data_IF_825686081611
#
_entry.id   IF_825686081611
#
_cell.length_a   1.000
_cell.length_b   1.000
_cell.length_c   1.000
_cell.angle_alpha   90.00
_cell.angle_beta   90.00
_cell.angle_gamma   90.00
#
_symmetry.space_group_name_H-M   'P 1'
#
loop_
_entity.id
_entity.type
_entity.pdbx_description
1 polymer ?
#
# COMPACT_ATOMS: atom_id res chain seq x y z
N UNK A 1 -13.06 -9.90 -8.23
CA UNK A 1 -12.98 -10.76 -9.69
C UNK A 1 -13.50 -10.94 -10.68
N UNK A 2 -14.93 -10.99 -10.34
CA UNK A 2 -15.41 -11.39 -11.57
C UNK A 2 -15.80 -10.00 -12.60
N UNK A 3 -15.42 -9.11 -12.07
CA UNK A 3 -15.80 -7.87 -12.77
C UNK A 3 -14.54 -7.07 -13.29
N UNK A 4 -13.53 -7.74 -13.33
CA UNK A 4 -12.68 -7.35 -14.11
C UNK A 4 -12.06 -8.02 -15.34
N UNK A 5 -12.92 -9.17 -15.34
CA UNK A 5 -12.71 -10.04 -16.81
C UNK A 5 -13.90 -8.93 -17.37
N UNK A 6 -14.95 -8.40 -17.81
CA UNK A 6 -15.95 -7.44 -17.96
C UNK A 6 -15.25 -6.78 -18.96
N UNK A 7 -13.83 -6.10 -18.22
CA UNK A 7 -13.12 -5.30 -19.86
C UNK A 7 -12.79 -5.99 -20.84
N UNK A 8 -12.07 -6.95 -20.23
CA UNK A 8 -11.50 -8.00 -21.45
C UNK A 8 -12.09 -8.17 -22.58
N UNK A 9 -14.00 -8.63 -22.16
CA UNK A 9 -14.29 -9.16 -22.74
C UNK A 9 -15.33 -8.41 -23.82
N UNK A 10 -15.03 -6.62 -23.16
CA UNK A 10 -16.30 -5.83 -24.19
C UNK A 10 -14.99 -5.49 -25.31
N UNK A 11 -13.96 -6.27 -25.44
CA UNK A 11 -12.96 -6.11 -26.49
C UNK A 11 -13.49 -6.92 -27.44
N UNK A 12 -14.30 -8.04 -27.37
CA UNK A 12 -14.39 -9.07 -28.71
C UNK A 12 -15.39 -8.99 -29.29
N UNK A 13 -16.27 -8.42 -29.19
CA UNK A 13 -17.42 -7.80 -30.14
C UNK A 13 -17.21 -8.18 -31.58
N UNK A 14 -17.77 -8.79 -32.43
CA UNK A 14 -17.60 -9.18 -33.88
C UNK A 14 -17.80 -7.32 -34.40
N UNK A 15 -17.12 -6.76 -34.96
CA UNK A 15 -17.23 -5.26 -35.97
C UNK A 15 -18.27 -5.82 -36.95
N UNK A 16 -19.85 -4.98 -36.91
CA UNK A 16 -20.56 -4.63 -37.87
C UNK A 16 -20.07 -3.40 -38.36
N UNK A 17 -19.11 -2.94 -39.54
CA UNK A 17 -19.11 -1.64 -39.71
C UNK A 17 -20.54 -0.98 -40.27
N UNK A 18 -21.31 -0.37 -39.46
CA UNK A 18 -21.44 1.04 -40.18
C UNK A 18 -21.41 2.62 -39.50
N UNK A 19 -21.21 3.90 -40.39
CA UNK A 19 -20.77 4.78 -39.09
C UNK A 19 -21.97 5.26 -38.58
N UNK A 20 -22.14 5.73 -37.58
CA UNK A 20 -22.29 6.26 -36.45
C UNK A 20 -21.52 6.42 -35.55
N UNK A 21 -20.71 7.37 -35.28
CA UNK A 21 -19.64 7.64 -34.42
C UNK A 21 -20.45 8.11 -32.92
N UNK A 22 -21.39 8.97 -33.37
CA UNK A 22 -22.15 9.54 -31.85
C UNK A 22 -22.96 8.53 -30.78
N UNK A 23 -23.17 7.94 -31.30
CA UNK A 23 -24.55 7.16 -30.70
C UNK A 23 -23.52 5.66 -30.23
N UNK A 24 -22.87 5.82 -30.70
CA UNK A 24 -21.56 4.09 -30.30
C UNK A 24 -20.82 4.80 -28.97
N UNK A 25 -20.30 5.97 -28.88
CA UNK A 25 -19.53 6.27 -27.73
C UNK A 25 -20.71 6.52 -26.90
N UNK A 26 -21.78 7.20 -26.95
CA UNK A 26 -22.62 7.05 -25.34
C UNK A 26 -23.20 5.81 -25.23
N UNK A 27 -22.97 4.83 -26.07
CA UNK A 27 -23.59 3.10 -25.53
C UNK A 27 -22.21 2.97 -24.62
N UNK A 28 -21.26 3.06 -25.65
CA UNK A 28 -20.08 2.34 -24.26
C UNK A 28 -19.70 3.50 -23.05
N UNK A 29 -19.91 4.56 -22.97
CA UNK A 29 -19.67 5.18 -21.67
C UNK A 29 -21.35 4.47 -21.31
N UNK A 30 -22.38 4.50 -21.51
CA UNK A 30 -23.50 3.94 -20.74
C UNK A 30 -22.81 2.72 -19.70
N UNK A 31 -22.39 1.94 -20.54
CA UNK A 31 -22.27 0.09 -20.56
C UNK A 31 -20.78 0.48 -19.74
N UNK A 32 -19.81 0.97 -19.21
CA UNK A 32 -18.57 1.55 -18.83
C UNK A 32 -19.39 2.01 -17.17
N UNK A 33 -19.84 2.96 -17.05
CA UNK A 33 -21.06 3.46 -16.23
C UNK A 33 -21.56 2.52 -15.42
N UNK A 34 -22.79 1.24 -16.04
CA UNK A 34 -23.59 0.22 -15.37
C UNK A 34 -22.60 -0.58 -14.89
N UNK A 35 -21.35 -0.84 -15.47
CA UNK A 35 -20.62 -2.12 -15.03
C UNK A 35 -19.74 -1.88 -13.91
N UNK A 36 -18.92 -0.27 -13.89
CA UNK A 36 -18.37 0.11 -12.68
C UNK A 36 -19.12 0.82 -11.61
N UNK A 37 -20.37 1.55 -11.84
CA UNK A 37 -21.59 1.65 -10.96
C UNK A 37 -21.63 0.62 -10.04
N UNK A 38 -22.59 0.30 -9.05
CA UNK A 38 -22.77 -0.53 -7.89
C UNK A 38 -23.59 -0.30 -6.85
N UNK A 39 -24.29 -1.24 -5.82
CA UNK A 39 -25.05 -0.60 -5.01
C UNK A 39 -24.55 1.02 -4.28
N UNK A 40 -23.40 1.14 -3.64
CA UNK A 40 -22.98 2.16 -3.04
C UNK A 40 -22.08 2.98 -3.99
N UNK A 41 -22.08 2.57 -4.96
CA UNK A 41 -20.80 3.85 -5.84
C UNK A 41 -21.50 4.03 -7.26
N UNK A 42 -21.50 5.35 -7.44
CA UNK A 42 -21.79 6.06 -8.77
C UNK A 42 -20.74 6.22 -9.57
N UNK A 43 -20.46 5.66 -10.49
CA UNK A 43 -19.54 6.35 -11.84
C UNK A 43 -20.27 7.52 -12.65
N UNK A 44 -19.75 8.61 -13.34
CA UNK A 44 -20.22 9.08 -13.88
C UNK A 44 -18.40 9.69 -14.89
N UNK A 45 -19.09 9.62 -16.46
CA UNK A 45 -17.45 9.99 -17.51
C UNK A 45 -18.18 11.09 -18.40
N UNK A 46 -17.62 11.99 -18.55
CA UNK A 46 -17.65 13.11 -19.33
C UNK A 46 -16.84 13.04 -20.16
N UNK A 47 -17.15 13.53 -22.01
CA UNK A 47 -15.98 13.85 -23.09
C UNK A 47 -15.42 12.66 -23.03
N UNK A 48 -15.75 11.60 -23.05
CA UNK A 48 -15.26 10.45 -23.69
C UNK A 48 -15.25 10.40 -25.46
N UNK A 49 -13.99 9.92 -25.63
CA UNK A 49 -13.71 9.84 -27.45
C UNK A 49 -13.04 9.18 -27.71
N UNK A 50 -12.79 8.80 -28.60
CA UNK A 50 -11.93 7.41 -29.51
C UNK A 50 -11.88 5.77 -28.85
N UNK A 51 -13.02 5.53 -28.49
CA UNK A 51 -13.29 4.25 -27.94
C UNK A 51 -12.89 3.43 -28.66
N UNK A 52 -12.87 3.19 -29.90
CA UNK A 52 -12.51 2.52 -31.35
C UNK A 52 -11.16 2.71 -31.57
N UNK A 53 -10.29 4.17 -31.33
CA UNK A 53 -8.99 3.87 -31.80
C UNK A 53 -7.73 3.32 -31.38
N UNK A 54 -6.70 3.61 -31.07
CA UNK A 54 -5.58 3.16 -30.39
C UNK A 54 -5.06 4.33 -29.45
N UNK A 55 -6.22 5.64 -29.21
CA UNK A 55 -5.68 6.48 -28.15
C UNK A 55 -7.25 6.53 -27.75
N UNK A 56 -7.82 6.78 -26.38
CA UNK A 56 -8.78 7.22 -26.09
C UNK A 56 -8.60 8.28 -24.74
N UNK A 57 -9.51 9.19 -24.62
CA UNK A 57 -9.60 9.92 -23.34
C UNK A 57 -10.90 10.18 -22.80
N UNK A 58 -10.35 10.70 -21.67
CA UNK A 58 -11.77 11.22 -21.19
C UNK A 58 -11.48 12.54 -20.33
N UNK A 59 -12.52 13.58 -20.30
CA UNK A 59 -12.31 15.06 -20.43
C UNK A 59 -12.63 15.16 -18.35
N UNK A 60 -13.73 14.34 -18.20
CA UNK A 60 -14.01 13.85 -16.61
C UNK A 60 -14.24 12.86 -15.84
N UNK A 61 -13.78 11.82 -15.36
CA UNK A 61 -14.49 10.98 -14.54
C UNK A 61 -14.73 10.90 -13.03
N UNK A 62 -16.05 10.69 -12.54
CA UNK A 62 -15.82 11.18 -11.04
C UNK A 62 -17.21 9.60 -10.57
N UNK A 63 -16.67 9.38 -9.15
CA UNK A 63 -16.91 8.71 -8.31
C UNK A 63 -17.47 9.20 -7.23
N UNK A 64 -18.85 8.55 -6.94
CA UNK A 64 -19.36 8.73 -5.61
C UNK A 64 -19.83 7.88 -5.00
N UNK A 65 -19.92 8.02 -3.49
CA UNK A 65 -20.94 7.39 -2.97
C UNK A 65 -22.19 7.71 -2.42
N UNK A 66 -22.84 7.50 -1.19
CA UNK A 66 -23.98 8.22 -0.10
C UNK A 66 -23.45 9.49 0.03
N UNK A 67 -22.52 10.06 0.10
CA UNK A 67 -21.44 11.32 0.83
C UNK A 67 -20.92 12.24 0.22
N UNK A 68 -21.30 12.01 -1.16
CA UNK A 68 -21.25 13.17 -2.73
C UNK A 68 -19.79 12.14 -3.40
N UNK A 69 -19.15 12.63 -4.19
CA UNK A 69 -17.95 12.74 -4.84
C UNK A 69 -17.08 12.75 -4.27
N UNK A 70 -16.38 11.34 -4.13
CA UNK A 70 -15.00 11.21 -3.65
C UNK A 70 -13.90 11.18 -4.13
N UNK A 71 -14.08 10.68 -5.57
CA UNK A 71 -12.40 10.79 -6.43
C UNK A 71 -13.09 11.52 -7.53
N UNK A 72 -11.72 12.75 -8.31
CA UNK A 72 -12.34 13.04 -9.82
C UNK A 72 -11.12 12.68 -10.52
N UNK A 73 -10.81 11.96 -11.88
CA UNK A 73 -9.55 11.97 -12.76
C UNK A 73 -10.64 13.05 -13.73
N UNK A 74 -9.21 13.83 -14.35
CA UNK A 74 -8.96 14.61 -14.98
C UNK A 74 -8.77 14.68 -16.45
N UNK A 75 -8.74 14.81 -17.91
CA UNK A 75 -7.50 14.88 -18.61
C UNK A 75 -6.64 13.44 -18.66
N UNK A 76 -8.34 12.26 -18.45
CA UNK A 76 -7.44 11.11 -18.62
C UNK A 76 -7.22 10.74 -20.52
N UNK A 77 -5.99 10.43 -20.76
CA UNK A 77 -5.48 9.53 -21.60
C UNK A 77 -5.16 8.06 -21.36
N UNK A 78 -5.72 7.17 -22.66
CA UNK A 78 -5.19 5.75 -22.15
C UNK A 78 -4.07 5.60 -24.03
N UNK A 79 -3.63 5.22 -24.34
CA UNK A 79 -2.94 4.47 -24.85
C UNK A 79 -2.21 3.55 -25.16
N UNK A 80 -3.08 2.63 -26.22
CA UNK A 80 -3.13 1.15 -26.04
C UNK A 80 -2.83 0.64 -27.74
N UNK A 81 -2.51 -0.57 -27.86
CA UNK A 81 -1.82 -1.27 -29.05
C UNK A 81 -3.36 -2.14 -28.95
N UNK A 82 -4.30 -2.10 -30.40
CA UNK A 82 -5.64 -2.57 -30.33
C UNK A 82 -5.04 -4.15 -31.23
N UNK A 83 -3.96 -4.31 -31.75
CA UNK A 83 -3.04 -5.03 -32.32
C UNK A 83 -2.78 -6.20 -31.38
N UNK A 84 -2.52 -5.83 -30.03
CA UNK A 84 -2.23 -6.93 -29.14
C UNK A 84 -3.25 -7.89 -28.87
N UNK A 85 -4.51 -6.85 -28.78
CA UNK A 85 -5.60 -7.76 -28.39
C UNK A 85 -6.00 -9.15 -29.57
N UNK A 86 -5.79 -9.03 -30.34
CA UNK A 86 -5.63 -10.07 -31.80
C UNK A 86 -4.64 -11.01 -31.28
N UNK A 87 -3.26 -10.81 -30.16
CA UNK A 87 -2.39 -12.36 -29.98
C UNK A 87 -2.68 -12.39 -28.29
N UNK A 88 -4.05 -11.79 -27.81
CA UNK A 88 -4.63 -11.93 -26.32
C UNK A 88 -3.60 -11.70 -25.30
N UNK A 89 -3.16 -10.17 -25.70
CA UNK A 89 -2.45 -8.89 -25.01
C UNK A 89 -3.39 -8.17 -24.67
N UNK A 90 -3.35 -7.14 -23.67
CA UNK A 90 -3.99 -6.16 -23.54
C UNK A 90 -2.50 -5.39 -22.83
N UNK A 91 -2.16 -4.43 -24.34
CA UNK A 91 -0.84 -3.84 -24.24
C UNK A 91 -0.99 -1.87 -24.13
N UNK A 92 -1.16 -1.77 -22.93
CA UNK A 92 -1.25 -0.06 -22.79
C UNK A 92 0.43 0.70 -22.81
N UNK A 93 0.63 1.16 -23.53
CA UNK A 93 1.55 2.35 -23.66
C UNK A 93 1.85 3.29 -22.23
N UNK A 94 0.86 3.55 -22.48
CA UNK A 94 0.79 5.26 -21.94
C UNK A 94 -0.87 5.58 -21.19
N UNK A 95 -1.14 5.29 -19.67
CA UNK A 95 -1.99 5.72 -19.26
C UNK A 95 -1.65 6.99 -18.23
N UNK A 96 -2.12 8.20 -18.91
CA UNK A 96 -2.39 9.52 -18.21
C UNK A 96 -3.27 10.16 -17.61
N UNK A 97 -2.94 10.49 -16.49
CA UNK A 97 -4.15 11.51 -16.04
C UNK A 97 -3.57 13.16 -15.56
N UNK A 98 -3.93 14.08 -15.95
CA UNK A 98 -3.64 15.57 -15.60
C UNK A 98 -3.49 15.68 -14.35
N UNK A 99 -5.31 15.61 -13.34
CA UNK A 99 -5.18 16.10 -11.82
C UNK A 99 -6.20 14.63 -11.35
N UNK A 100 -5.69 14.08 -10.40
CA UNK A 100 -6.54 13.26 -9.94
C UNK A 100 -6.95 13.85 -8.33
N UNK A 101 -7.97 13.66 -8.11
CA UNK A 101 -8.57 14.50 -6.78
C UNK A 101 -9.25 13.59 -6.21
N UNK A 102 -8.87 12.76 -4.92
CA UNK A 102 -9.55 12.06 -3.77
C UNK A 102 -9.48 12.73 -2.43
N UNK A 103 -10.53 13.29 -2.39
CA UNK A 103 -11.04 14.68 -1.20
C UNK A 103 -10.99 13.90 0.37
N UNK A 104 -11.71 12.36 -0.06
CA UNK A 104 -11.76 11.51 1.44
C UNK A 104 -11.64 9.80 1.14
N UNK A 105 -11.49 8.81 1.98
CA UNK A 105 -11.62 7.45 1.59
C UNK A 105 -12.86 7.45 1.38
N UNK A 106 -13.43 6.52 0.36
CA UNK A 106 -14.81 6.08 -0.32
C UNK A 106 -15.31 5.16 1.23
N UNK A 107 -16.81 5.67 1.39
CA UNK A 107 -17.61 4.66 2.73
C UNK A 107 -17.36 2.98 2.25
N UNK A 108 -16.48 2.25 3.31
CA UNK A 108 -16.58 1.17 3.65
C UNK A 108 -18.22 0.47 3.38
N UNK A 109 -18.21 -1.06 2.58
CA UNK A 109 -19.60 -1.32 2.55
C UNK A 109 -19.10 -2.51 3.79
N UNK A 110 -20.09 -2.37 5.00
CA UNK A 110 -19.40 -3.42 6.18
C UNK A 110 -19.67 -4.53 5.57
N UNK A 111 -18.12 -5.18 4.81
CA UNK A 111 -17.89 -6.58 4.15
C UNK A 111 -17.56 -7.02 6.00
N UNK A 112 -18.54 -7.74 5.96
CA UNK A 112 -18.96 -9.18 7.55
C UNK A 112 -17.32 -9.81 7.51
N UNK A 113 -17.19 -10.71 8.15
CA UNK A 113 -15.90 -11.27 8.72
C UNK A 113 -15.58 -11.50 7.48
N UNK A 114 -13.80 -11.03 7.02
CA UNK A 114 -13.17 -11.42 5.99
C UNK A 114 -13.57 -13.13 5.59
N UNK A 115 -13.90 -13.72 4.52
CA UNK A 115 -13.66 -15.21 4.35
C UNK A 115 -12.36 -15.47 4.70
N UNK A 116 -12.15 -16.81 5.15
CA UNK A 116 -10.64 -17.49 5.15
C UNK A 116 -9.46 -16.87 4.42
N UNK A 117 -8.44 -16.37 5.07
CA UNK A 117 -7.63 -15.51 4.23
C UNK A 117 -7.00 -16.82 3.33
N UNK A 118 -7.48 -17.14 2.22
CA UNK A 118 -6.68 -17.72 0.71
C UNK A 118 -5.10 -16.50 0.86
N UNK A 119 -4.05 -17.65 0.25
CA UNK A 119 -2.67 -17.58 0.02
C UNK A 119 -2.76 -16.67 -1.03
N UNK A 120 -2.16 -15.50 -0.81
CA UNK A 120 -1.76 -14.39 -2.07
C UNK A 120 -1.06 -15.40 -2.90
N UNK A 121 -2.29 -15.01 -4.41
CA UNK A 121 -1.79 -15.18 -5.74
C UNK A 121 -2.26 -14.05 -6.36
N UNK A 122 -1.34 -13.89 -7.95
CA UNK A 122 -1.89 -13.40 -8.79
C UNK A 122 -3.00 -13.82 -9.24
N UNK A 123 -3.80 -13.35 -10.10
CA UNK A 123 -4.82 -13.67 -10.95
C UNK A 123 -4.69 -13.97 -12.21
N UNK A 124 -4.52 -15.64 -12.67
CA UNK A 124 -4.73 -15.67 -13.50
C UNK A 124 -5.33 -15.20 -14.61
N UNK A 125 -5.03 -14.66 -15.83
CA UNK A 125 -5.58 -13.87 -16.45
C UNK A 125 -5.70 -14.57 -17.79
N UNK A 126 -6.74 -14.63 -19.00
CA UNK A 126 -6.60 -15.40 -20.04
C UNK A 126 -5.71 -14.56 -21.09
N UNK A 127 -5.34 -13.15 -21.15
CA UNK A 127 -4.56 -12.40 -21.58
C UNK A 127 -3.48 -11.65 -20.45
N UNK A 128 -2.48 -11.31 -21.07
CA UNK A 128 -0.88 -10.58 -20.46
C UNK A 128 -1.54 -9.34 -20.86
N UNK A 129 -1.14 -8.29 -19.65
CA UNK A 129 -1.26 -7.42 -19.56
C UNK A 129 -0.16 -6.22 -19.53
N UNK A 130 0.02 -5.87 -20.15
CA UNK A 130 1.38 -4.00 -19.77
C UNK A 130 0.79 -3.39 -19.83
N UNK A 131 1.29 -2.44 -18.84
CA UNK A 131 1.04 -0.76 -18.94
C UNK A 131 2.36 -0.20 -18.76
N UNK A 132 3.13 0.19 -19.53
CA UNK A 132 4.95 0.67 -20.10
C UNK A 132 4.73 1.88 -19.03
N UNK A 133 3.63 2.59 -18.90
CA UNK A 133 3.96 4.10 -18.86
C UNK A 133 2.22 4.57 -18.34
N UNK A 134 2.80 4.50 -16.24
CA UNK A 134 1.68 5.15 -15.42
C UNK A 134 2.18 6.63 -15.75
N UNK A 135 1.38 7.55 -16.08
CA UNK A 135 1.83 8.94 -15.69
C UNK A 135 0.97 9.92 -15.22
N UNK A 136 0.81 10.42 -13.62
CA UNK A 136 -0.55 11.31 -13.67
C UNK A 136 0.41 12.47 -12.91
N UNK A 137 0.35 13.59 -13.71
CA UNK A 137 1.24 14.59 -13.43
C UNK A 137 0.82 15.37 -11.82
N UNK A 138 -0.43 15.00 -11.53
CA UNK A 138 -1.29 15.92 -10.15
C UNK A 138 -1.78 14.82 -9.64
N UNK A 139 -1.65 14.17 -8.25
CA UNK A 139 -2.57 13.70 -7.42
C UNK A 139 -2.87 13.99 -6.05
N UNK A 140 -4.35 14.67 -5.81
CA UNK A 140 -4.30 15.64 -4.40
C UNK A 140 -5.09 14.80 -3.62
N UNK A 141 -4.86 14.47 -2.07
CA UNK A 141 -4.95 13.76 -1.30
C UNK A 141 -5.64 14.84 -0.13
N UNK A 142 -7.21 14.79 0.10
CA UNK A 142 -7.85 15.67 1.32
C UNK A 142 -7.14 15.09 3.02
N UNK A 143 -7.06 16.15 3.52
CA UNK A 143 -6.98 16.03 5.43
C UNK A 143 -7.13 14.45 5.41
N UNK A 144 -8.66 14.47 5.37
CA UNK A 144 -8.69 12.81 6.02
C UNK A 144 -8.00 11.89 5.70
N UNK A 145 -6.81 11.89 4.98
CA UNK A 145 -6.04 10.99 4.56
C UNK A 145 -4.98 10.21 5.55
N UNK A 146 -4.33 11.76 5.76
CA UNK A 146 -3.05 12.02 6.61
C UNK A 146 -3.18 13.27 6.93
N UNK A 147 -3.94 13.63 7.65
CA UNK A 147 -4.08 14.79 8.63
C UNK A 147 -3.82 16.50 7.67
N UNK A 148 -3.29 16.05 6.75
CA UNK A 148 -3.03 17.67 5.37
C UNK A 148 -3.55 17.21 4.53
N UNK A 149 -3.67 18.33 3.67
CA UNK A 149 -3.65 18.02 1.96
C UNK A 149 -2.50 18.04 1.58
N UNK A 150 -2.36 16.76 0.90
CA UNK A 150 -0.95 16.35 0.26
C UNK A 150 -1.27 17.11 -1.31
N UNK A 151 0.14 16.80 -2.56
CA UNK A 151 -0.54 16.89 -3.50
C UNK A 151 1.27 16.09 -4.39
N UNK A 152 0.60 15.18 -4.92
CA UNK A 152 2.12 14.42 -5.16
C UNK A 152 1.90 14.42 -6.99
N UNK A 153 2.60 13.86 -7.63
CA UNK A 153 3.13 13.58 -8.86
C UNK A 153 2.94 11.74 -9.06
N UNK A 154 2.69 11.18 -9.79
CA UNK A 154 2.90 9.59 -9.73
C UNK A 154 3.35 8.90 -11.20
N UNK A 155 4.33 8.49 -11.20
CA UNK A 155 4.70 7.74 -12.37
C UNK A 155 4.96 6.30 -11.60
N UNK A 156 4.65 5.12 -13.39
CA UNK A 156 4.74 3.48 -13.24
C UNK A 156 4.58 2.95 -14.12
N UNK A 157 5.43 1.85 -14.13
CA UNK A 157 4.68 0.70 -14.96
C UNK A 157 4.42 -0.88 -14.28
N UNK A 158 3.31 -1.40 -14.78
CA UNK A 158 3.13 -2.81 -13.99
C UNK A 158 3.02 -3.88 -15.46
N UNK A 159 2.87 -5.14 -15.14
CA UNK A 159 3.23 -5.84 -15.94
C UNK A 159 2.25 -7.48 -15.24
N UNK A 160 1.44 -8.28 -15.97
CA UNK A 160 0.50 -9.35 -14.97
C UNK A 160 0.71 -10.62 -16.52
N UNK A 161 1.45 -11.56 -16.50
CA UNK A 161 1.79 -12.42 -17.45
C UNK A 161 1.81 -13.66 -16.56
N UNK A 162 1.21 -15.03 -16.99
CA UNK A 162 1.05 -16.38 -16.82
C UNK A 162 1.70 -16.22 -15.12
N UNK A 163 0.41 -16.04 -14.44
CA UNK A 163 0.88 -15.83 -13.19
C UNK A 163 2.10 -14.97 -12.25
N UNK A 164 2.84 -14.58 -13.51
CA UNK A 164 3.98 -13.44 -13.11
C UNK A 164 3.74 -12.28 -13.21
N UNK A 165 4.15 -11.32 -12.33
CA UNK A 165 3.85 -9.57 -12.17
C UNK A 165 4.52 -8.81 -11.35
N UNK A 166 4.72 -7.94 -12.10
CA UNK A 166 6.06 -6.72 -12.09
C UNK A 166 5.39 -5.34 -11.79
N UNK A 167 5.45 -4.66 -10.76
CA UNK A 167 5.35 -3.00 -10.80
C UNK A 167 6.42 -2.65 -10.66
N UNK A 168 6.53 -1.43 -10.94
CA UNK A 168 7.04 -0.12 -10.17
C UNK A 168 6.09 1.31 -9.92
N UNK A 169 6.22 1.83 -8.90
CA UNK A 169 5.59 2.75 -8.46
C UNK A 169 6.94 4.17 -8.05
N UNK A 170 6.75 5.47 -8.23
CA UNK A 170 7.03 6.56 -7.90
C UNK A 170 6.47 7.57 -7.50
N UNK A 171 6.20 7.85 -6.50
CA UNK A 171 5.42 8.86 -5.78
C UNK A 171 6.26 10.30 -5.64
N UNK A 172 6.15 11.30 -5.81
CA UNK A 172 6.80 12.25 -5.65
C UNK A 172 6.21 13.82 -5.28
N UNK A 173 6.24 14.21 -4.02
CA UNK A 173 5.69 14.97 -3.47
C UNK A 173 6.27 16.48 -3.77
N UNK A 174 4.69 17.42 -4.58
CA UNK A 174 4.75 18.63 -4.97
C UNK A 174 4.52 20.02 -3.74
N UNK A 175 5.73 20.80 -4.71
CA UNK A 175 5.51 21.69 -3.41
C UNK A 175 6.83 22.12 -2.73
N UNK A 176 6.21 22.98 -1.26
CA UNK A 176 7.57 23.61 -0.85
C UNK A 176 8.24 22.09 0.30
N UNK A 177 7.48 21.24 0.79
CA UNK A 177 7.89 20.04 1.36
C UNK A 177 8.82 18.58 0.45
N UNK A 178 9.92 18.20 0.77
CA UNK A 178 10.08 17.03 -0.30
C UNK A 178 9.69 15.84 0.15
N UNK A 179 9.53 15.07 -0.32
CA UNK A 179 9.03 13.79 -0.18
C UNK A 179 9.03 12.71 -1.57
N UNK A 180 9.44 11.35 -1.33
CA UNK A 180 9.19 10.68 -2.66
C UNK A 180 9.29 8.83 -1.32
N UNK A 181 8.34 8.54 -2.43
CA UNK A 181 7.86 7.42 -2.09
C UNK A 181 7.44 6.60 -3.02
N UNK A 182 8.79 4.96 -3.39
CA UNK A 182 8.97 4.09 -4.54
C UNK A 182 8.62 2.72 -4.26
N UNK A 183 7.98 2.36 -4.74
CA UNK A 183 7.51 0.97 -4.53
C UNK A 183 8.58 0.09 -5.94
N UNK A 184 9.14 -0.84 -5.57
CA UNK A 184 9.36 -2.09 -6.82
C UNK A 184 9.32 -3.09 -6.36
N UNK A 185 8.38 -4.23 -7.20
CA UNK A 185 7.81 -5.13 -6.61
C UNK A 185 7.98 -5.87 -8.09
N UNK A 186 7.93 -7.73 -7.74
CA UNK A 186 7.49 -8.84 -8.60
C UNK A 186 7.10 -9.65 -8.10
N UNK A 187 6.50 -10.58 -8.48
CA UNK A 187 5.62 -11.55 -7.63
C UNK A 187 5.63 -12.90 -8.51
N UNK A 188 5.61 -14.14 -8.52
CA UNK A 188 5.44 -15.28 -8.92
C UNK A 188 4.95 -16.68 -8.93
N UNK A 189 4.14 -16.80 -9.29
CA UNK A 189 2.87 -17.67 -8.68
C UNK A 189 2.96 -19.24 -8.39
N UNK A 190 3.93 -19.31 -9.10
CA UNK A 190 4.67 -21.12 -9.63
C UNK A 190 5.81 -21.01 -8.32
N UNK A 191 6.74 -20.32 -8.19
CA UNK A 191 7.75 -20.64 -6.95
C UNK A 191 7.15 -19.67 -5.51
N UNK A 192 6.08 -18.64 -5.75
CA UNK A 192 5.67 -17.93 -4.57
C UNK A 192 6.88 -16.96 -4.19
N UNK A 193 7.89 -16.61 -5.01
CA UNK A 193 8.97 -15.91 -4.65
C UNK A 193 8.03 -14.53 -4.67
N UNK A 194 8.40 -13.49 -3.57
CA UNK A 194 8.09 -12.01 -3.61
C UNK A 194 9.54 -11.47 -3.65
N UNK A 195 9.97 -10.35 -4.55
CA UNK A 195 10.42 -9.54 -4.64
C UNK A 195 10.33 -7.72 -4.44
N UNK A 196 10.71 -7.27 -3.45
CA UNK A 196 10.16 -5.96 -2.60
C UNK A 196 10.79 -5.21 -2.32
N UNK A 197 11.33 -3.73 -2.94
CA UNK A 197 11.78 -2.81 -2.70
C UNK A 197 10.82 -2.11 -2.49
N UNK A 198 10.54 -1.06 -1.37
CA UNK A 198 10.32 0.28 -0.57
C UNK A 198 10.97 0.95 -0.16
N UNK A 199 10.90 2.14 -0.24
CA UNK A 199 11.99 3.43 0.26
C UNK A 199 10.89 4.44 0.43
N UNK A 200 10.54 5.02 1.13
CA UNK A 200 9.94 6.59 1.84
C UNK A 200 10.85 7.42 2.06
N UNK A 201 11.37 8.79 1.53
CA UNK A 201 12.22 9.39 1.81
C UNK A 201 11.45 10.92 2.29
N UNK A 202 11.34 11.75 3.26
CA UNK A 202 10.89 12.67 3.08
C UNK A 202 11.70 13.86 4.48
N UNK A 203 11.63 14.82 3.99
CA UNK A 203 12.17 16.03 4.24
C UNK A 203 11.36 16.03 5.55
N UNK A 204 12.08 17.73 6.68
CA UNK A 204 11.56 17.51 7.49
C UNK A 204 10.11 18.11 7.87
N UNK A 205 9.38 17.89 8.84
CA UNK A 205 7.90 18.44 8.72
C UNK A 205 7.15 17.47 7.45
N UNK A 206 7.67 16.29 7.38
CA UNK A 206 6.77 15.13 7.20
C UNK A 206 5.53 14.52 7.19
N UNK A 207 5.12 13.41 6.39
CA UNK A 207 3.41 13.10 6.78
C UNK A 207 4.11 11.52 7.82
N UNK A 208 5.17 11.28 7.95
CA UNK A 208 5.48 9.82 8.92
C UNK A 208 5.57 10.94 10.23
N UNK A 209 6.47 12.02 10.20
CA UNK A 209 7.19 12.50 11.32
C UNK A 209 5.95 12.82 12.12
N UNK A 210 4.89 13.71 11.66
CA UNK A 210 3.63 14.19 12.38
C UNK A 210 2.40 13.16 12.35
N UNK A 211 2.08 11.69 11.76
CA UNK A 211 1.48 10.94 11.86
C UNK A 211 1.92 10.27 13.05
N UNK A 212 3.28 10.33 13.46
CA UNK A 212 3.78 9.55 14.58
C UNK A 212 4.29 10.21 15.87
N UNK A 213 3.70 11.79 15.35
CA UNK A 213 4.25 12.82 16.58
C UNK A 213 5.82 12.82 16.56
N UNK A 214 6.89 12.89 16.22
CA UNK A 214 8.45 12.81 16.36
C UNK A 214 8.39 14.15 16.77
N UNK A 215 9.35 14.29 18.17
CA UNK A 215 9.46 15.75 18.07
C UNK A 215 10.66 16.04 17.27
N UNK A 216 10.40 17.92 17.05
CA UNK A 216 11.54 18.23 16.34
C UNK A 216 10.88 18.60 14.64
N UNK A 217 10.30 17.01 14.56
CA UNK A 217 9.64 16.74 12.92
C UNK A 217 10.79 16.46 12.60
N UNK A 218 11.37 15.93 12.30
CA UNK A 218 13.30 15.68 11.61
C UNK A 218 12.54 15.02 10.21
N UNK A 219 13.53 14.86 9.18
CA UNK A 219 13.48 13.87 8.24
C UNK A 219 13.47 12.15 8.17
N UNK A 220 12.16 12.01 7.84
CA UNK A 220 12.19 10.57 7.79
C UNK A 220 12.61 9.77 6.48
N UNK A 221 13.56 8.92 6.76
CA UNK A 221 13.81 7.76 5.75
C UNK A 221 13.27 6.32 6.28
N UNK A 222 12.52 5.47 5.69
CA UNK A 222 12.45 4.37 5.52
C UNK A 222 12.18 3.39 4.89
N UNK A 223 13.43 2.25 4.53
CA UNK A 223 13.38 1.42 3.98
C UNK A 223 13.30 -0.40 3.91
N UNK A 224 12.54 -1.24 3.06
CA UNK A 224 12.13 -2.08 3.34
C UNK A 224 12.64 -3.05 2.08
N UNK A 225 13.64 -3.96 2.22
CA UNK A 225 13.84 -5.00 0.88
C UNK A 225 13.84 -6.17 1.36
N UNK A 226 13.62 -6.84 0.12
CA UNK A 226 13.07 -8.50 0.41
C UNK A 226 12.82 -9.21 -0.78
N UNK A 227 14.06 -10.38 -0.87
CA UNK A 227 13.45 -11.34 -1.93
C UNK A 227 13.31 -12.77 -1.42
N UNK A 228 12.22 -13.23 -1.25
CA UNK A 228 11.68 -14.99 -0.90
C UNK A 228 10.31 -15.30 -1.64
N UNK A 229 10.36 -16.73 -1.07
CA UNK A 229 9.22 -16.91 -1.37
C UNK A 229 8.04 -16.87 -0.10
N UNK A 230 6.80 -16.34 -0.36
CA UNK A 230 6.10 -15.88 0.58
C UNK A 230 5.71 -16.80 1.87
N UNK A 231 6.12 -18.13 1.62
CA UNK A 231 5.68 -19.11 2.85
C UNK A 231 7.07 -18.88 3.78
N UNK A 232 8.03 -18.46 3.56
CA UNK A 232 9.25 -18.10 4.31
C UNK A 232 10.30 -16.90 3.53
N UNK A 233 9.11 -16.09 4.07
CA UNK A 233 9.74 -14.73 3.65
C UNK A 233 10.75 -14.02 4.69
N UNK A 234 11.56 -13.13 4.11
CA UNK A 234 12.65 -12.22 4.86
C UNK A 234 12.67 -10.59 4.01
N UNK A 235 12.68 -9.83 4.80
CA UNK A 235 12.90 -8.79 4.91
C UNK A 235 13.80 -7.91 6.01
N UNK A 236 14.80 -7.04 4.89
CA UNK A 236 15.57 -6.11 5.75
C UNK A 236 14.61 -4.39 5.93
N UNK A 237 14.52 -4.19 7.38
CA UNK A 237 14.20 -3.15 7.28
C UNK A 237 15.03 -1.78 8.20
N UNK A 238 14.77 -0.59 7.55
CA UNK A 238 15.80 0.43 8.04
C UNK A 238 15.11 1.58 8.20
N UNK A 239 15.02 2.52 8.82
CA UNK A 239 14.47 3.68 9.43
C UNK A 239 15.33 4.53 10.33
N UNK A 240 15.53 5.72 8.97
CA UNK A 240 16.61 6.49 9.48
C UNK A 240 15.81 8.14 9.64
N UNK A 241 16.54 9.68 10.33
CA UNK A 241 16.21 10.77 10.80
C UNK A 241 17.35 11.29 11.00
N UNK A 242 16.85 12.45 10.13
CA UNK A 242 18.01 13.48 9.86
C UNK A 242 19.41 12.69 9.28
N UNK A 243 19.23 11.97 8.00
CA UNK A 243 20.18 10.69 7.80
C UNK A 243 21.28 9.94 8.91
N UNK A 244 20.80 10.14 9.60
CA UNK A 244 21.29 9.09 10.81
C UNK A 244 20.07 7.40 11.10
N UNK A 245 21.36 6.20 10.76
CA UNK A 245 20.00 5.01 11.31
C UNK A 245 19.45 5.40 12.54
N UNK A 246 18.11 4.94 12.71
CA UNK A 246 17.49 5.05 14.15
C UNK A 246 17.58 3.87 14.49
N UNK A 247 16.82 2.67 13.35
CA UNK A 247 16.23 1.35 13.83
C UNK A 247 16.78 0.63 12.32
N UNK A 248 17.10 -0.73 12.65
CA UNK A 248 18.10 -1.44 11.42
C UNK A 248 17.26 -2.94 11.85
N UNK A 249 16.79 -3.53 11.05
CA UNK A 249 16.62 -5.33 11.55
C UNK A 249 16.03 -5.94 10.63
N UNK A 250 15.35 -6.94 10.82
CA UNK A 250 14.91 -8.11 9.85
C UNK A 250 13.50 -8.46 10.01
N UNK A 251 12.48 -8.59 9.32
CA UNK A 251 10.86 -8.73 9.41
C UNK A 251 11.44 -10.43 8.57
N UNK A 252 10.56 -11.53 9.23
CA UNK A 252 10.64 -13.11 8.77
C UNK A 252 8.60 -13.15 8.70
N UNK A 253 8.27 -14.02 7.71
CA UNK A 253 7.31 -14.31 7.74
C UNK A 253 7.16 -15.80 7.15
N UNK A 254 6.72 -16.91 7.80
CA UNK A 254 6.87 -18.20 7.87
C UNK A 254 5.81 -18.53 8.02
N UNK A 255 4.97 -19.19 6.73
CA UNK A 255 3.69 -20.11 6.64
C UNK A 255 3.92 -21.90 7.46
N UNK A 256 3.92 -22.34 7.98
CA UNK A 256 3.75 -24.02 8.39
C UNK A 256 2.38 -24.48 9.23
N UNK A 257 2.49 -25.48 8.54
CA UNK A 257 0.96 -26.21 9.51
C UNK A 257 0.17 -25.63 9.69
N UNK A 258 -0.75 -24.47 8.98
CA UNK A 258 -1.91 -23.64 8.84
C UNK A 258 -1.59 -22.58 10.15
N UNK A 259 -0.12 -22.67 10.79
CA UNK A 259 0.14 -21.71 11.23
C UNK A 259 1.30 -20.26 10.60
N UNK A 260 0.39 -19.29 10.68
CA UNK A 260 1.51 -17.78 10.26
C UNK A 260 2.34 -17.26 11.41
N UNK A 261 3.50 -17.69 11.36
CA UNK A 261 4.96 -17.01 12.11
C UNK A 261 5.21 -15.93 11.56
N UNK A 262 5.30 -14.99 12.63
CA UNK A 262 5.99 -13.55 12.67
C UNK A 262 6.90 -13.49 13.28
N UNK A 263 8.27 -12.93 12.52
CA UNK A 263 9.50 -12.63 13.68
C UNK A 263 9.83 -11.39 13.41
N UNK A 264 9.85 -10.42 14.02
CA UNK A 264 10.46 -8.94 14.03
C UNK A 264 11.83 -9.46 15.10
N UNK A 265 13.19 -8.82 14.20
CA UNK A 265 14.13 -8.60 15.21
C UNK A 265 14.78 -6.93 14.59
N UNK A 266 14.58 -5.95 15.40
CA UNK A 266 15.27 -4.51 15.19
C UNK A 266 16.04 -4.15 16.31
N UNK A 267 17.00 -3.06 15.56
CA UNK A 267 17.77 -2.37 16.72
C UNK A 267 18.40 -1.19 16.42
N UNK A 268 19.15 -0.42 17.30
CA UNK A 268 19.30 0.83 17.08
C UNK A 268 19.24 2.02 17.83
N UNK A 269 19.75 3.17 17.56
CA UNK A 269 19.48 4.23 18.40
C UNK A 269 18.36 5.08 18.70
N UNK A 270 17.13 4.94 19.22
CA UNK A 270 15.74 5.68 19.37
C UNK A 270 15.83 6.67 20.03
N UNK A 271 16.99 6.80 20.78
CA UNK A 271 17.33 8.11 22.10
C UNK A 271 16.32 9.46 21.57
N UNK A 272 16.90 9.50 19.60
CA UNK A 272 16.40 11.02 19.30
C UNK A 272 14.77 10.77 18.66
N UNK A 273 14.34 9.88 18.29
CA UNK A 273 12.62 9.99 18.42
C UNK A 273 12.05 10.17 19.94
N UNK A 274 12.39 10.50 21.18
CA UNK A 274 11.66 11.28 22.11
C UNK A 274 12.42 12.18 22.16
N UNK A 275 11.33 13.22 23.08
CA UNK A 275 11.61 14.95 23.30
C UNK A 275 12.93 14.64 24.34
N UNK A 276 14.08 15.54 24.39
CA UNK A 276 15.49 15.55 25.47
C UNK A 276 15.41 15.05 26.39
N UNK A 277 13.93 15.50 27.39
CA UNK A 277 13.60 15.13 28.76
C UNK A 277 13.33 13.30 28.87
N UNK A 278 13.55 12.68 27.98
CA UNK A 278 13.22 10.99 27.98
C UNK A 278 13.84 10.33 27.07
N UNK A 279 15.22 10.87 26.25
CA UNK A 279 16.43 10.37 25.59
C UNK A 279 16.97 9.46 26.42
N UNK A 280 17.80 10.04 28.00
CA UNK A 280 19.01 9.20 28.26
C UNK A 280 17.92 7.98 28.98
N UNK A 281 16.12 8.28 29.01
CA UNK A 281 16.00 6.66 29.40
C UNK A 281 15.17 5.77 28.62
N UNK A 282 15.53 6.16 27.40
CA UNK A 282 15.27 4.88 26.27
C UNK A 282 17.16 4.57 25.83
N UNK A 283 18.02 5.50 26.29
CA UNK A 283 19.44 5.25 25.81
C UNK A 283 19.20 5.09 24.47
N UNK A 284 20.67 4.45 24.04
CA UNK A 284 21.14 4.78 22.71
C UNK A 284 21.54 3.35 21.91
N UNK A 285 20.74 2.15 22.08
CA UNK A 285 21.08 0.70 21.89
C UNK A 285 20.01 -0.17 22.29
N UNK A 286 18.94 0.36 21.66
CA UNK A 286 17.86 0.16 21.78
C UNK A 286 17.53 -1.52 21.05
N UNK A 287 16.80 -2.68 21.71
CA UNK A 287 16.78 -3.75 20.63
C UNK A 287 15.05 -4.68 21.58
N UNK A 288 14.66 -4.67 19.73
CA UNK A 288 13.22 -5.16 20.21
C UNK A 288 13.31 -6.83 19.44
N UNK A 289 12.51 -7.39 20.37
CA UNK A 289 12.56 -9.36 19.06
C UNK A 289 10.99 -9.69 19.63
N UNK A 290 10.14 -9.57 18.99
CA UNK A 290 9.38 -10.24 18.62
C UNK A 290 8.74 -11.49 18.08
N UNK A 291 7.95 -12.35 18.27
CA UNK A 291 7.70 -13.77 17.30
C UNK A 291 5.72 -13.87 17.64
N UNK A 292 5.06 -13.72 16.55
CA UNK A 292 3.74 -13.37 17.00
C UNK A 292 3.29 -14.89 15.83
N UNK A 293 2.40 -15.87 16.22
CA UNK A 293 1.85 -17.05 15.47
C UNK A 293 0.44 -16.32 15.17
N UNK A 294 0.23 -16.48 14.37
CA UNK A 294 -1.30 -16.31 13.78
C UNK A 294 -1.63 -18.08 13.80
N UNK A 295 -2.74 -18.28 14.63
CA UNK A 295 -3.60 -20.23 14.05
C UNK A 295 -4.82 -19.83 13.36
N UNK A 296 -5.25 -20.98 12.46
CA UNK A 296 -6.15 -20.93 11.74
C UNK A 296 -7.46 -20.76 12.63
N UNK A 297 -7.46 -20.99 13.71
CA UNK A 297 -8.84 -20.72 14.54
C UNK A 297 -8.91 -19.08 15.24
N UNK A 298 -7.92 -17.97 14.57
CA UNK A 298 -7.99 -16.77 14.37
C UNK A 298 -7.26 -16.45 15.84
N UNK A 299 -6.90 -16.96 16.31
CA UNK A 299 -6.04 -16.68 17.64
C UNK A 299 -4.60 -15.72 17.33
N UNK A 300 -4.47 -15.03 18.12
CA UNK A 300 -2.78 -14.96 18.03
C UNK A 300 -2.03 -14.70 18.91
N UNK A 301 -1.21 -15.66 19.01
CA UNK A 301 -0.10 -15.98 20.30
C UNK A 301 1.00 -15.10 20.09
N UNK A 302 1.30 -14.04 21.23
CA UNK A 302 2.95 -13.46 21.07
C UNK A 302 3.69 -14.83 21.99
N UNK A 303 4.24 -15.47 21.25
CA UNK A 303 5.59 -16.63 21.93
C UNK A 303 6.67 -15.71 22.71
N UNK A 304 7.28 -14.83 21.75
CA UNK A 304 7.99 -13.97 22.55
C UNK A 304 8.13 -12.46 22.61
N UNK A 305 7.76 -11.63 23.23
CA UNK A 305 8.68 -10.65 23.36
C UNK A 305 9.43 -9.97 24.25
N UNK A 306 10.56 -9.41 23.44
CA UNK A 306 11.72 -9.04 24.25
C UNK A 306 11.75 -7.46 23.68
N UNK A 307 11.80 -6.46 24.62
CA UNK A 307 12.11 -4.75 24.29
C UNK A 307 13.49 -4.87 25.46
N UNK A 308 14.44 -4.37 24.97
CA UNK A 308 15.23 -3.50 26.01
C UNK A 308 15.77 -2.19 25.15
N UNK A 309 15.52 -1.23 26.14
CA UNK A 309 16.23 0.03 25.71
C UNK A 309 16.12 1.04 26.73
N UNK A 310 17.43 0.97 27.22
CA UNK A 310 18.22 1.81 28.36
C UNK A 310 17.83 1.66 29.42
N UNK A 311 16.85 2.24 30.01
CA UNK A 311 16.32 1.76 31.56
C UNK A 311 14.95 0.56 31.48
N UNK A 312 14.49 0.11 30.21
CA UNK A 312 13.69 0.09 29.69
C UNK A 312 13.74 -1.65 29.57
N UNK A 313 13.07 -2.57 29.99
CA UNK A 313 13.01 -3.87 29.80
C UNK A 313 11.91 -4.34 30.05
N UNK A 314 11.38 -5.03 28.82
CA UNK A 314 10.12 -5.58 28.86
C UNK A 314 10.17 -7.32 28.24
N UNK A 315 9.63 -7.84 28.45
CA UNK A 315 9.70 -9.11 28.54
C UNK A 315 8.69 -10.19 28.61
N UNK A 316 7.91 -11.64 27.94
CA UNK A 316 7.26 -12.14 28.26
C UNK A 316 6.37 -12.30 27.06
N UNK A 317 5.45 -13.14 27.38
CA UNK A 317 4.20 -13.66 25.85
C UNK A 317 2.66 -13.18 26.26
N UNK A 318 2.11 -13.23 25.37
CA UNK A 318 0.38 -13.01 25.29
C UNK A 318 -0.16 -13.85 24.35
N UNK A 319 -1.10 -14.22 24.63
CA UNK A 319 -2.21 -14.43 24.14
C UNK A 319 -3.31 -13.76 23.65
N UNK A 320 -4.04 -14.20 22.56
CA UNK A 320 -5.23 -12.62 22.12
C UNK A 320 -6.09 -14.05 21.40
N UNK A 321 -7.11 -13.86 22.06
CA UNK A 321 -8.37 -14.76 21.83
C UNK A 321 -8.62 -14.14 19.89
N UNK A 322 -9.57 -14.92 19.46
CA UNK A 322 -10.17 -14.47 18.20
C UNK A 322 -11.08 -13.44 17.96
N UNK A 323 -11.26 -13.33 18.72
CA UNK A 323 -12.54 -11.82 19.14
C UNK A 323 -11.50 -10.33 19.63
N UNK A 324 -10.34 -11.07 19.64
CA UNK A 324 -9.52 -9.24 19.77
C UNK A 324 -8.99 -9.56 21.13
N UNK A 325 -9.54 -9.98 22.04
CA UNK A 325 -9.39 -10.33 23.34
C UNK A 325 -8.20 -10.62 24.08
N UNK A 326 -7.18 -10.13 25.24
CA UNK A 326 -5.92 -10.87 25.74
C UNK A 326 -6.68 -12.39 26.70
N UNK A 327 -6.67 -13.23 26.22
CA UNK A 327 -6.80 -14.38 27.07
C UNK A 327 -5.87 -15.40 28.39
N UNK A 328 -4.63 -14.40 28.02
CA UNK A 328 -3.33 -14.76 29.15
C UNK A 328 -2.50 -13.77 28.49
N UNK A 329 -1.96 -13.15 29.77
CA UNK A 329 -0.53 -11.87 29.60
C UNK A 329 0.37 -12.38 30.67
N UNK A 330 1.93 -12.92 30.24
CA UNK A 330 2.58 -12.96 31.12
C UNK A 330 3.90 -12.18 30.66
N UNK A 331 3.85 -11.02 31.08
CA UNK A 331 4.80 -10.08 31.08
C UNK A 331 5.25 -9.50 32.27
N UNK A 332 6.40 -9.35 32.39
CA UNK A 332 7.54 -8.87 32.83
C UNK A 332 8.58 -8.01 32.51
N UNK A 333 8.04 -6.55 33.39
CA UNK A 333 8.44 -5.15 32.48
C UNK A 333 9.64 -5.08 34.03
N UNK A 334 10.79 -4.12 33.68
CA UNK A 334 11.70 -3.63 34.44
C UNK A 334 12.11 -2.11 33.98
N UNK A 335 12.16 -1.28 35.63
CA UNK A 335 12.88 -0.11 35.13
C UNK A 335 14.03 0.15 35.72
N UNK A 336 15.17 0.07 35.38
CA UNK A 336 16.65 0.22 36.20
C UNK A 336 16.98 1.88 36.43
N UNK A 337 16.96 2.50 37.41
CA UNK A 337 17.48 3.64 37.82
C UNK A 337 18.95 3.82 37.57
N UNK A 338 19.48 5.12 37.24
CA UNK A 338 20.63 5.29 37.07
C UNK A 338 21.12 6.58 38.67
N UNK A 339 21.64 6.07 39.19
CA UNK A 339 22.43 6.20 40.43
C UNK A 339 21.38 6.60 41.48
N UNK A 340 21.07 7.35 42.18
CA UNK A 340 20.10 7.61 43.33
C UNK A 340 19.04 8.72 43.02
N UNK A 341 19.16 9.50 41.48
CA UNK A 341 18.28 10.51 41.29
C UNK A 341 17.08 9.65 40.30
N UNK A 342 15.68 10.46 40.71
CA UNK A 342 14.49 10.14 40.42
C UNK A 342 14.09 9.52 38.80
N UNK A 343 13.79 8.65 38.33
CA UNK A 343 13.57 7.97 37.04
C UNK A 343 12.41 9.28 36.27
N UNK A 344 12.53 10.25 35.73
CA UNK A 344 11.07 10.54 35.02
C UNK A 344 10.45 9.72 33.90
N UNK A 345 9.97 9.29 33.88
CA UNK A 345 8.76 8.89 33.52
C UNK A 345 7.92 9.48 32.24
N UNK A 346 8.02 8.73 30.48
CA UNK A 346 7.43 9.75 29.98
C UNK A 346 5.92 8.96 29.39
N UNK A 347 5.13 10.24 30.20
CA UNK A 347 3.63 10.11 30.48
C UNK A 347 3.15 10.77 29.66
#
# INVERSE_FOLDING_TARGET
LKRLLIIAALCAAPLVASAQEDDDEGYLVGLIEENLSGASREVNIQGFEGALSSEASIDVLTIADAEGVWLTLEDVVLNWSRAALLRGAVDVRELSAARIIVVRPPLSEDTGPSPEAQPFALPELPVSVALDQLRIDRVELGEAFLGEAITVSLNGSAQLADGEGTVTLNAERLGEKAGIFEINGSFINETRVLDLFLNLDEGPDGIVARLIDLPGRPSVKLEVAGSAPLDDYAATVAIATDGEDRLTGNFALTNADEERQISVDLGGDISPLFVPEYQEFFGNDASLSAQVVQTADGRTDIRKLALDAGRVSLNGAMQIGAQGWPSLIDLTGGITPLGSEPVLLPL
#
